data_IF_422449642090
#
_entry.id   IF_422449642090
#
_cell.length_a   1.000
_cell.length_b   1.000
_cell.length_c   1.000
_cell.angle_alpha   90.00
_cell.angle_beta   90.00
_cell.angle_gamma   90.00
#
_symmetry.space_group_name_H-M   'P 1'
#
loop_
_entity.id
_entity.type
_entity.pdbx_description
1 polymer ?
#
# COMPACT_ATOMS: atom_id res chain seq x y z
N UNK A 1 5.30 -7.18 5.79
CA UNK A 1 6.80 -7.75 5.49
C UNK A 1 7.07 -9.20 5.49
N UNK A 2 7.49 -9.78 6.60
CA UNK A 2 7.80 -11.15 6.09
C UNK A 2 7.48 -11.64 6.00
N UNK A 3 5.60 -12.02 5.34
CA UNK A 3 5.82 -12.73 4.10
C UNK A 3 6.17 -12.37 2.59
N UNK A 4 6.56 -11.51 2.76
CA UNK A 4 7.07 -11.33 0.68
C UNK A 4 8.83 -11.11 0.78
N UNK A 5 9.28 -11.88 2.23
CA UNK A 5 10.92 -11.87 1.87
C UNK A 5 10.77 -13.27 0.69
N UNK A 6 11.38 -13.01 -0.27
CA UNK A 6 11.93 -14.18 -1.58
C UNK A 6 11.11 -13.47 -2.47
N UNK A 7 9.51 -13.40 -2.32
CA UNK A 7 9.21 -12.18 -3.61
C UNK A 7 9.80 -11.41 -3.99
N UNK A 8 10.36 -10.32 -3.10
CA UNK A 8 10.75 -9.10 -3.24
C UNK A 8 12.11 -9.06 -4.26
N UNK A 9 12.83 -10.58 -4.51
CA UNK A 9 13.70 -10.13 -5.49
C UNK A 9 12.95 -10.72 -6.95
N UNK A 10 11.50 -10.99 -7.19
CA UNK A 10 10.79 -11.31 -7.95
C UNK A 10 10.67 -9.42 -8.74
N UNK A 11 10.13 -8.64 -8.20
CA UNK A 11 9.97 -7.47 -7.90
C UNK A 11 11.34 -6.88 -8.21
N UNK A 12 12.12 -6.80 -7.31
CA UNK A 12 13.61 -5.98 -7.42
C UNK A 12 14.56 -6.49 -8.09
N UNK A 13 14.38 -7.53 -8.59
CA UNK A 13 15.64 -8.02 -9.54
C UNK A 13 16.94 -8.64 -8.52
N UNK A 14 16.44 -8.90 -7.14
CA UNK A 14 17.06 -9.75 -6.48
C UNK A 14 16.57 -9.42 -5.24
N UNK A 15 16.91 -10.22 -3.71
CA UNK A 15 16.78 -10.02 -1.92
C UNK A 15 17.04 -8.26 -1.86
N UNK A 16 15.90 -7.89 -1.61
CA UNK A 16 15.79 -6.62 -1.25
C UNK A 16 15.26 -5.97 0.43
N UNK A 17 14.69 -7.18 0.79
CA UNK A 17 14.09 -7.22 2.10
C UNK A 17 14.97 -7.58 3.35
N UNK A 18 15.44 -8.45 3.05
CA UNK A 18 16.64 -8.94 3.92
C UNK A 18 17.48 -8.18 4.60
N UNK A 19 18.93 -7.59 3.24
CA UNK A 19 19.36 -6.90 3.39
C UNK A 19 18.75 -5.32 3.86
N UNK A 20 17.74 -5.00 3.87
CA UNK A 20 16.96 -3.74 4.30
C UNK A 20 17.06 -4.08 5.49
N UNK A 21 16.25 -4.89 6.16
CA UNK A 21 16.34 -5.29 7.27
C UNK A 21 17.50 -5.44 8.50
N UNK A 22 18.27 -5.86 8.19
CA UNK A 22 19.51 -6.53 8.61
C UNK A 22 19.56 -7.60 9.38
N UNK A 23 18.80 -8.65 8.51
CA UNK A 23 18.35 -10.24 9.55
C UNK A 23 17.07 -10.80 8.46
N UNK A 24 16.91 -12.00 8.93
CA UNK A 24 15.69 -12.25 8.55
C UNK A 24 14.36 -12.65 9.46
N UNK A 25 13.08 -12.37 9.24
CA UNK A 25 12.05 -12.28 10.55
C UNK A 25 12.35 -13.29 11.66
N UNK A 26 12.98 -14.48 11.10
CA UNK A 26 13.25 -15.30 12.74
C UNK A 26 14.64 -14.76 13.62
N UNK A 27 15.28 -13.94 12.97
CA UNK A 27 16.63 -13.21 13.66
C UNK A 27 16.17 -12.17 14.11
N UNK A 28 14.99 -11.04 13.33
CA UNK A 28 15.03 -9.76 14.05
C UNK A 28 13.56 -10.00 14.03
N UNK A 29 12.95 -10.72 15.11
CA UNK A 29 11.62 -10.87 14.82
C UNK A 29 10.24 -9.70 14.71
N UNK A 30 11.22 -8.42 15.86
CA UNK A 30 10.52 -7.26 16.83
C UNK A 30 10.77 -6.11 15.07
N UNK A 31 11.72 -6.16 14.76
CA UNK A 31 11.86 -5.08 13.61
C UNK A 31 11.11 -5.23 12.18
N UNK A 32 11.00 -6.88 12.10
CA UNK A 32 9.66 -6.69 11.03
C UNK A 32 8.31 -6.78 11.57
N UNK A 33 8.16 -6.77 12.61
CA UNK A 33 6.51 -6.49 13.20
C UNK A 33 6.63 -4.64 13.07
N UNK A 34 7.52 -4.06 13.57
CA UNK A 34 7.52 -2.78 13.46
C UNK A 34 7.49 -2.10 12.21
N UNK A 35 7.87 -2.72 10.99
CA UNK A 35 7.94 -2.79 9.40
C UNK A 35 6.54 -2.96 8.64
N UNK A 36 6.10 -3.66 9.48
CA UNK A 36 4.38 -4.28 8.83
C UNK A 36 3.15 -3.38 9.58
N UNK A 37 2.74 -2.71 8.65
CA UNK A 37 1.97 -1.48 8.27
C UNK A 37 0.56 -1.98 9.24
N UNK A 38 0.04 -3.49 8.87
CA UNK A 38 -0.57 -4.01 9.15
C UNK A 38 -0.55 -4.66 10.60
N UNK A 39 0.78 -4.79 11.24
CA UNK A 39 0.50 -5.33 12.77
C UNK A 39 0.32 -3.56 13.34
N UNK A 40 0.27 -2.60 13.25
CA UNK A 40 -0.45 -1.21 13.96
C UNK A 40 -1.96 -1.13 13.91
N UNK A 41 -2.39 -1.84 12.88
CA UNK A 41 -4.02 -1.50 12.90
C UNK A 41 -4.46 -1.31 14.31
N UNK A 42 -5.65 -0.55 14.00
CA UNK A 42 -6.14 0.40 13.52
C UNK A 42 -5.24 1.43 13.41
N UNK A 43 -4.96 2.37 12.24
CA UNK A 43 -4.29 4.16 12.23
C UNK A 43 -5.22 4.95 12.87
N UNK A 44 -6.44 4.70 12.47
CA UNK A 44 -7.29 6.08 13.23
C UNK A 44 -7.02 7.38 12.16
N UNK A 45 -6.65 6.89 11.03
CA UNK A 45 -6.66 7.86 9.96
C UNK A 45 -7.54 7.83 8.65
N UNK A 46 -8.08 8.48 7.53
CA UNK A 46 -8.95 7.99 6.62
C UNK A 46 -7.48 7.35 5.34
N UNK A 47 -7.08 6.58 5.06
CA UNK A 47 -6.44 6.03 4.11
C UNK A 47 -7.35 6.03 2.94
N UNK A 48 -6.41 6.17 1.59
CA UNK A 48 -6.90 6.66 0.41
C UNK A 48 -5.57 5.41 -0.66
N UNK A 49 -6.22 4.07 -0.63
CA UNK A 49 -5.25 3.10 -1.43
C UNK A 49 -5.67 3.63 -2.78
N UNK A 50 -4.39 2.68 -3.04
CA UNK A 50 -4.30 2.52 -5.26
C UNK A 50 -3.41 1.17 -5.13
N UNK A 51 -4.58 0.32 -5.61
CA UNK A 51 -3.36 -0.75 -5.62
C UNK A 51 -2.93 -1.44 -7.47
N UNK A 52 -3.60 -0.82 -8.50
CA UNK A 52 -3.15 -1.31 -9.46
C UNK A 52 -2.72 -2.80 -9.79
N UNK A 53 -1.44 -3.05 -9.98
CA UNK A 53 -0.59 -4.76 -10.19
C UNK A 53 -0.61 -5.30 -8.94
N UNK A 54 -1.07 -4.57 -7.93
CA UNK A 54 -0.91 -5.17 -6.42
C UNK A 54 -1.91 -5.38 -5.68
N UNK A 55 -2.89 -5.29 -6.56
CA UNK A 55 -4.26 -5.42 -5.90
C UNK A 55 -4.45 -6.95 -5.16
N UNK A 56 -3.48 -8.20 -5.61
CA UNK A 56 -3.55 -9.40 -4.74
C UNK A 56 -3.25 -9.10 -3.76
N UNK A 57 -1.64 -8.24 -3.27
CA UNK A 57 -1.38 -8.27 -2.38
C UNK A 57 -1.89 -7.29 -1.05
N UNK A 58 -2.34 -6.08 -1.63
CA UNK A 58 -3.09 -5.16 -0.85
C UNK A 58 -4.35 -5.18 -0.49
N UNK A 59 -5.27 -6.29 -1.07
CA UNK A 59 -6.48 -6.45 -0.62
C UNK A 59 -6.99 -6.76 0.74
N UNK A 60 -5.38 -7.69 0.99
CA UNK A 60 -5.87 -8.69 2.47
C UNK A 60 -5.64 -7.24 3.73
N UNK A 61 -4.64 -6.27 3.40
CA UNK A 61 -4.44 -5.13 4.47
C UNK A 61 -5.57 -4.73 4.57
N UNK A 62 -6.73 -3.68 3.23
CA UNK A 62 -7.56 -3.21 3.39
C UNK A 62 -8.70 -3.81 3.41
N UNK A 63 -8.92 -5.29 4.15
CA UNK A 63 -9.88 -5.64 4.39
C UNK A 63 -9.88 -5.48 6.04
N UNK A 64 -8.17 -5.63 6.07
CA UNK A 64 -7.52 -6.23 7.81
C UNK A 64 -8.41 -4.41 8.63
N UNK A 65 -7.56 -3.11 7.83
CA UNK A 65 -8.16 -2.23 7.70
C UNK A 65 -8.86 -2.02 8.32
N UNK A 66 -10.12 -1.57 6.96
CA UNK A 66 -11.25 -2.04 8.05
C UNK A 66 -12.47 -2.65 8.69
N UNK A 67 -11.91 -3.87 8.71
CA UNK A 67 -11.96 -4.61 10.21
C UNK A 67 -11.54 -4.13 11.45
N UNK A 68 -10.62 -3.20 11.11
CA UNK A 68 -10.23 -2.58 12.78
C UNK A 68 -10.98 -1.27 13.08
N UNK A 69 -11.61 -0.98 11.85
CA UNK A 69 -12.48 0.62 12.04
C UNK A 69 -11.50 1.26 11.37
N UNK A 70 -10.46 1.40 10.70
CA UNK A 70 -10.19 2.53 9.58
C UNK A 70 -10.94 2.86 8.54
N UNK A 71 -11.35 4.01 8.54
CA UNK A 71 -11.83 4.38 7.30
C UNK A 71 -10.50 4.50 5.74
N UNK A 72 -11.33 3.33 5.26
CA UNK A 72 -10.39 3.20 3.78
C UNK A 72 -11.33 3.03 2.61
N UNK A 73 -11.20 3.97 1.35
CA UNK A 73 -11.34 4.00 0.32
C UNK A 73 -9.92 3.61 -0.34
N UNK A 74 -10.84 2.68 -1.77
CA UNK A 74 -9.85 1.83 -2.72
C UNK A 74 -9.71 2.21 -4.04
N UNK A 75 -8.96 3.02 -5.07
CA UNK A 75 -9.05 2.75 -6.31
C UNK A 75 -8.08 1.54 -6.79
N UNK A 76 -8.83 1.26 -8.08
CA UNK A 76 -7.91 0.02 -8.88
C UNK A 76 -8.45 0.64 -10.06
N UNK A 77 -7.21 1.26 -11.13
CA UNK A 77 -7.66 1.71 -12.34
C UNK A 77 -7.69 0.46 -13.48
N UNK A 78 -8.14 0.27 -14.31
CA UNK A 78 -8.45 -0.67 -15.34
C UNK A 78 -6.98 -0.90 -16.22
N UNK A 79 -5.98 -2.41 -16.15
CA UNK A 79 -5.36 -1.76 -17.05
C UNK A 79 -3.59 -1.43 -16.29
N UNK A 80 -3.79 -1.40 -15.23
CA UNK A 80 -2.78 0.51 -14.58
C UNK A 80 -1.83 -1.07 -14.50
N UNK A 81 -0.58 -0.10 -14.52
CA UNK A 81 1.27 -0.98 -14.13
C UNK A 81 1.21 -0.29 -12.93
N UNK A 82 2.17 -0.42 -12.35
CA UNK A 82 3.54 -0.29 -11.55
C UNK A 82 3.34 1.30 -11.53
N UNK A 83 3.57 2.30 -12.39
CA UNK A 83 3.82 2.93 -12.42
C UNK A 83 3.28 4.55 -13.05
N UNK A 84 2.57 3.80 -14.05
CA UNK A 84 1.82 4.70 -14.61
C UNK A 84 0.28 5.50 -13.64
N UNK A 85 0.35 4.79 -12.06
CA UNK A 85 -0.80 5.56 -11.73
C UNK A 85 -0.22 6.61 -10.69
N UNK A 86 1.45 6.72 -10.71
CA UNK A 86 1.78 7.81 -10.26
C UNK A 86 2.43 9.11 -10.65
N UNK A 87 2.10 8.72 -12.45
CA UNK A 87 2.20 9.33 -13.32
C UNK A 87 1.13 10.52 -13.72
N UNK A 88 1.30 11.63 -13.21
CA UNK A 88 -0.31 12.50 -13.19
C UNK A 88 -0.43 12.52 -14.70
N UNK A 89 0.47 12.65 -15.85
CA UNK A 89 0.34 13.35 -17.17
C UNK A 89 -0.35 11.49 -18.15
N UNK A 90 -0.73 10.43 -17.12
CA UNK A 90 -1.06 9.30 -17.71
C UNK A 90 -3.01 9.11 -17.57
N UNK A 91 -3.33 8.40 -18.17
CA UNK A 91 -5.06 8.19 -17.81
C UNK A 91 -5.22 7.85 -16.29
N UNK A 92 -4.15 6.79 -16.25
CA UNK A 92 -4.68 6.17 -14.73
C UNK A 92 -3.85 6.97 -13.61
N UNK A 93 -2.66 7.81 -14.05
CA UNK A 93 -2.61 9.26 -12.76
C UNK A 93 -3.68 9.94 -13.02
N UNK A 94 -3.78 10.27 -14.12
CA UNK A 94 -5.24 11.60 -13.64
C UNK A 94 -6.37 10.82 -13.15
N UNK A 95 -6.49 9.59 -13.25
CA UNK A 95 -7.56 8.98 -12.30
C UNK A 95 -7.49 8.95 -10.72
N UNK A 96 -6.24 8.68 -10.30
CA UNK A 96 -5.38 9.19 -8.85
C UNK A 96 -5.41 10.53 -8.41
N UNK A 97 -5.21 11.32 -9.24
CA UNK A 97 -5.57 12.83 -8.85
C UNK A 97 -7.26 13.03 -8.63
N UNK A 98 -7.91 12.70 -9.45
CA UNK A 98 -9.12 12.49 -9.34
C UNK A 98 -9.73 12.21 -7.84
N UNK A 99 -9.19 10.72 -7.45
CA UNK A 99 -9.68 9.96 -6.84
C UNK A 99 -9.24 11.10 -5.10
N UNK A 100 -8.46 11.65 -5.48
CA UNK A 100 -7.40 12.37 -4.54
C UNK A 100 -8.51 13.65 -4.09
N UNK A 101 -8.20 14.31 -5.06
CA UNK A 101 -9.19 15.88 -5.11
C UNK A 101 -10.44 15.39 -4.39
N UNK A 102 -11.25 14.42 -5.03
CA UNK A 102 -12.81 14.16 -4.28
C UNK A 102 -12.86 13.49 -3.33
N UNK A 103 -11.75 12.94 -2.30
CA UNK A 103 -11.75 12.29 -1.12
C UNK A 103 -11.06 13.09 -0.37
N UNK A 104 -9.81 13.44 -0.23
CA UNK A 104 -8.93 14.01 0.91
C UNK A 104 -9.10 15.25 1.02
N UNK A 105 -9.66 16.17 0.48
CA UNK A 105 -10.19 16.99 1.12
C UNK A 105 -11.61 17.82 1.80
N UNK A 106 -11.56 18.14 2.40
CA UNK A 106 -13.26 18.93 2.59
C UNK A 106 -13.50 19.52 1.10
N UNK A 107 -14.72 19.84 1.15
CA UNK A 107 -15.21 20.72 0.16
C UNK A 107 -15.07 21.88 0.49
N UNK A 108 -14.75 23.03 -0.26
CA UNK A 108 -13.65 24.89 0.10
C UNK A 108 -15.40 25.03 0.98
N UNK A 109 -15.38 25.89 1.94
CA UNK A 109 -16.07 26.74 2.66
C UNK A 109 -16.34 26.04 3.89
N UNK A 110 -15.73 25.05 4.50
CA UNK A 110 -16.09 24.56 5.98
C UNK A 110 -15.15 25.54 6.88
#
# INVERSE_FOLDING_TARGET
>A
LAPFVGRDAQACGGPAIVPLMGGTPTQKPRDYRLASAADHLPLGVRQLLIEAVFAPIMQPYAAQARASGDTVDVLTPPGATHHDIIEPGTPNGAAVVDFIVSKAFPPPGR
#
